data_IF_084452745335
#
_entry.id   IF_084452745335
#
_cell.length_a   1.000
_cell.length_b   1.000
_cell.length_c   1.000
_cell.angle_alpha   90.00
_cell.angle_beta   90.00
_cell.angle_gamma   90.00
#
_symmetry.space_group_name_H-M   'P 1'
#
loop_
_entity.id
_entity.type
_entity.pdbx_description
1 polymer ?
#
# COMPACT_ATOMS: atom_id res chain seq x y z
N UNK A 1 -4.72 -22.58 -12.79
CA UNK A 1 -5.19 -23.56 -12.04
C UNK A 1 -5.90 -22.47 -11.18
N UNK A 2 -5.52 -21.43 -10.47
CA UNK A 2 -6.06 -20.88 -9.11
C UNK A 2 -6.69 -19.63 -10.39
N UNK A 3 -5.81 -18.59 -10.76
CA UNK A 3 -5.90 -17.85 -11.65
C UNK A 3 -7.17 -18.11 -12.73
N UNK A 4 -7.47 -19.42 -13.40
CA UNK A 4 -8.36 -19.94 -14.24
C UNK A 4 -9.53 -20.38 -13.49
N UNK A 5 -9.46 -20.58 -11.72
CA UNK A 5 -10.77 -20.55 -11.13
C UNK A 5 -11.35 -19.00 -10.51
N UNK A 6 -10.78 -18.24 -10.29
CA UNK A 6 -10.67 -17.26 -10.27
C UNK A 6 -11.90 -15.69 -11.18
N UNK A 7 -10.78 -16.31 -12.20
CA UNK A 7 -11.53 -15.94 -13.67
C UNK A 7 -12.91 -16.55 -13.70
N UNK A 8 -13.23 -17.40 -13.62
CA UNK A 8 -14.10 -18.52 -13.77
C UNK A 8 -15.68 -17.48 -12.62
N UNK A 9 -14.80 -17.84 -11.82
CA UNK A 9 -15.91 -17.31 -10.33
C UNK A 9 -16.37 -15.97 -10.69
N UNK A 10 -15.24 -14.90 -10.92
CA UNK A 10 -15.43 -13.76 -11.49
C UNK A 10 -16.09 -13.14 -12.82
N UNK A 11 -16.31 -13.88 -13.83
CA UNK A 11 -16.41 -13.84 -14.80
C UNK A 11 -15.52 -12.82 -16.03
N UNK A 12 -15.01 -13.59 -15.85
CA UNK A 12 -13.85 -13.30 -17.45
C UNK A 12 -14.63 -13.70 -18.43
N UNK A 13 -15.67 -14.58 -18.85
CA UNK A 13 -16.42 -14.94 -20.05
C UNK A 13 -17.31 -13.75 -20.36
N UNK A 14 -17.59 -13.25 -19.01
CA UNK A 14 -18.71 -11.74 -19.42
C UNK A 14 -18.48 -10.66 -20.05
N UNK A 15 -18.76 -9.96 -21.07
CA UNK A 15 -18.36 -8.71 -21.24
C UNK A 15 -17.62 -7.68 -20.17
N UNK A 16 -16.37 -7.34 -20.41
CA UNK A 16 -15.61 -6.48 -19.45
C UNK A 16 -16.15 -4.61 -19.56
N UNK A 17 -16.65 -4.48 -20.36
CA UNK A 17 -16.68 -3.27 -21.02
C UNK A 17 -17.50 -2.24 -19.55
N UNK A 18 -17.49 -0.75 -20.59
CA UNK A 18 -18.19 0.25 -19.51
C UNK A 18 -20.42 -0.46 -19.61
N UNK A 19 -21.34 -0.10 -19.07
CA UNK A 19 -22.25 -0.59 -18.76
C UNK A 19 -22.74 -2.12 -18.66
N UNK A 20 -22.05 -3.21 -18.47
CA UNK A 20 -22.01 -4.28 -18.53
C UNK A 20 -22.07 -4.83 -17.13
N UNK A 21 -21.73 -3.78 -16.19
CA UNK A 21 -21.94 -4.62 -14.47
C UNK A 21 -20.37 -4.85 -14.00
N UNK A 22 -20.01 -4.81 -14.87
CA UNK A 22 -18.41 -5.29 -14.55
C UNK A 22 -17.58 -4.58 -13.36
N UNK A 23 -17.73 -3.80 -14.12
CA UNK A 23 -16.65 -2.32 -13.28
C UNK A 23 -17.32 -2.02 -11.87
N UNK A 24 -18.63 -1.96 -11.70
CA UNK A 24 -19.54 -1.72 -10.53
C UNK A 24 -19.36 -3.41 -9.71
N UNK A 25 -19.27 -4.27 -10.27
CA UNK A 25 -18.85 -5.29 -9.47
C UNK A 25 -17.47 -4.96 -8.89
N UNK A 26 -16.78 -4.99 -9.47
CA UNK A 26 -15.21 -4.62 -9.39
C UNK A 26 -15.11 -3.64 -8.11
N UNK A 27 -15.53 -2.36 -8.17
CA UNK A 27 -15.42 -0.92 -7.36
C UNK A 27 -16.78 -1.64 -5.95
N UNK A 28 -17.26 -2.42 -6.65
CA UNK A 28 -18.16 -2.82 -4.77
C UNK A 28 -17.30 -4.00 -4.27
N UNK A 29 -16.42 -4.86 -4.65
CA UNK A 29 -15.57 -6.10 -3.89
C UNK A 29 -14.44 -4.89 -3.46
N UNK A 30 -14.10 -3.69 -4.19
CA UNK A 30 -13.00 -2.94 -3.79
C UNK A 30 -13.23 -2.12 -2.23
N UNK A 31 -14.33 -1.46 -2.57
CA UNK A 31 -14.75 -0.15 -1.40
C UNK A 31 -15.20 -1.44 -0.68
N UNK A 32 -16.10 -2.53 -0.61
CA UNK A 32 -15.85 -3.70 0.37
C UNK A 32 -14.80 -3.83 1.51
N UNK A 33 -13.99 -4.13 0.47
CA UNK A 33 -12.92 -4.88 1.00
C UNK A 33 -12.18 -4.08 2.30
N UNK A 34 -11.94 -2.10 1.51
CA UNK A 34 -11.48 -0.97 2.17
C UNK A 34 -12.42 -0.71 3.42
N UNK A 35 -13.74 -0.80 3.27
CA UNK A 35 -14.64 -0.60 4.61
C UNK A 35 -14.54 -1.65 5.57
N UNK A 36 -14.72 -2.87 5.31
CA UNK A 36 -14.51 -3.95 6.05
C UNK A 36 -13.27 -3.66 7.03
N UNK A 37 -11.80 -3.79 6.10
CA UNK A 37 -10.66 -3.74 6.81
C UNK A 37 -10.51 -2.19 7.48
N UNK A 38 -10.81 -1.03 7.53
CA UNK A 38 -10.99 -0.02 8.17
C UNK A 38 -11.58 -0.49 9.58
N UNK A 39 -12.88 -0.94 9.47
CA UNK A 39 -13.94 -1.13 10.41
C UNK A 39 -12.88 -2.29 11.86
N UNK A 40 -12.25 -3.55 11.06
CA UNK A 40 -11.42 -4.20 11.57
C UNK A 40 -10.38 -3.61 12.25
N UNK A 41 -9.85 -2.49 11.63
CA UNK A 41 -8.87 -1.55 12.52
C UNK A 41 -9.29 -0.92 13.22
N UNK A 42 -10.33 -0.41 13.15
CA UNK A 42 -10.97 0.39 14.40
C UNK A 42 -11.05 -0.55 15.71
N UNK A 43 -11.75 -1.98 15.37
CA UNK A 43 -11.91 -3.17 16.30
C UNK A 43 -10.87 -3.04 16.96
N UNK A 44 -9.36 -3.56 16.37
CA UNK A 44 -8.08 -4.34 17.07
C UNK A 44 -6.48 -3.11 16.73
N UNK A 45 -7.27 -1.62 17.49
CA UNK A 45 -6.17 -0.97 16.48
C UNK A 45 -4.72 -1.12 17.33
N UNK A 46 -4.87 -1.75 18.36
CA UNK A 46 -2.89 -1.80 18.97
C UNK A 46 -2.48 -2.62 17.99
N UNK A 47 -2.99 -3.32 16.95
CA UNK A 47 -2.34 -4.51 16.93
C UNK A 47 -2.35 -4.72 15.03
N UNK A 48 -3.47 -4.10 14.57
CA UNK A 48 -3.60 -3.50 12.89
C UNK A 48 -3.30 -2.09 12.21
N UNK A 49 -3.24 -1.51 13.77
CA UNK A 49 -2.81 0.13 12.91
C UNK A 49 -1.14 0.71 13.04
N UNK A 50 -0.83 1.66 12.36
CA UNK A 50 0.62 1.91 12.54
C UNK A 50 0.26 3.19 13.56
N UNK A 51 1.29 2.84 14.61
CA UNK A 51 1.26 3.55 15.50
C UNK A 51 1.48 5.25 15.25
N UNK A 52 2.69 5.33 14.03
CA UNK A 52 3.26 6.83 13.61
C UNK A 52 2.14 7.43 12.85
N UNK A 53 0.95 6.82 12.49
CA UNK A 53 -0.46 7.40 11.71
C UNK A 53 -1.44 7.51 12.50
N UNK A 54 -1.50 7.20 13.69
CA UNK A 54 -2.57 6.90 14.53
C UNK A 54 -3.41 8.85 15.01
N UNK A 55 -1.58 9.68 15.54
CA UNK A 55 -1.75 11.25 15.66
C UNK A 55 -2.43 11.78 14.36
N UNK A 56 -2.38 11.09 12.82
CA UNK A 56 -2.37 11.96 12.00
C UNK A 56 -3.87 12.14 11.27
N UNK A 57 -4.66 10.99 11.78
CA UNK A 57 -5.86 10.59 11.66
C UNK A 57 -7.22 11.80 12.24
N UNK A 58 -7.66 12.38 10.94
CA UNK A 58 -8.69 12.97 11.76
C UNK A 58 -9.41 12.27 11.60
N UNK A 59 -10.06 11.72 12.54
CA UNK A 59 -10.96 10.86 13.00
C UNK A 59 -12.15 11.32 12.45
N UNK A 60 -12.73 12.66 11.45
CA UNK A 60 -14.34 12.70 11.97
C UNK A 60 -14.56 12.55 10.64
N UNK A 61 -13.42 12.64 9.50
CA UNK A 61 -12.82 12.67 8.19
C UNK A 61 -12.67 10.83 7.59
N UNK A 62 -12.20 10.15 8.99
CA UNK A 62 -12.07 8.29 9.13
C UNK A 62 -13.22 7.58 9.05
N UNK A 63 -14.01 8.38 9.60
CA UNK A 63 -15.88 7.77 9.77
C UNK A 63 -16.40 8.31 8.65
N UNK A 64 -16.61 9.34 8.25
CA UNK A 64 -16.92 9.62 6.96
C UNK A 64 -16.72 9.08 5.76
N UNK A 65 -15.20 8.64 5.95
CA UNK A 65 -14.81 8.09 4.74
C UNK A 65 -15.23 6.45 4.64
N UNK A 66 -15.43 5.59 6.05
CA UNK A 66 -15.44 4.52 6.55
C UNK A 66 -16.50 4.63 5.96
N UNK A 67 -17.91 5.17 5.93
CA UNK A 67 -19.45 5.34 6.13
C UNK A 67 -19.35 5.54 4.33
N UNK A 68 -19.04 6.63 3.16
CA UNK A 68 -19.02 6.66 2.35
C UNK A 68 -18.41 5.08 1.57
N UNK A 69 -17.27 4.55 1.57
CA UNK A 69 -17.24 3.52 1.13
C UNK A 69 -17.94 2.28 1.58
N UNK A 70 -18.79 1.91 2.79
CA UNK A 70 -19.64 1.29 2.95
C UNK A 70 -20.97 1.43 1.96
N UNK A 71 -21.47 2.75 1.50
CA UNK A 71 -23.04 3.17 0.95
C UNK A 71 -22.41 2.65 -0.63
N UNK A 72 -21.27 3.50 -0.98
CA UNK A 72 -20.13 2.98 -2.23
C UNK A 72 -20.49 1.52 -2.71
N UNK A 73 -19.89 0.74 -1.57
CA UNK A 73 -19.84 -0.86 -1.84
C UNK A 73 -21.50 -1.29 -2.22
N UNK A 74 -22.36 -0.82 -1.51
CA UNK A 74 -23.86 -1.56 -1.69
C UNK A 74 -23.78 -0.78 -2.93
N UNK A 75 -23.90 0.16 -3.04
CA UNK A 75 -24.65 1.08 -4.52
C UNK A 75 -23.95 0.31 -6.17
N UNK A 76 -22.84 0.09 -5.45
CA UNK A 76 -21.82 -0.67 -6.90
C UNK A 76 -22.26 -2.11 -6.71
N UNK A 77 -22.52 -2.57 -5.83
CA UNK A 77 -23.14 -4.15 -6.00
C UNK A 77 -24.20 -4.61 -6.48
N UNK A 78 -25.05 -3.03 -5.93
CA UNK A 78 -26.62 -3.67 -6.18
C UNK A 78 -26.66 -3.32 -8.26
N UNK A 79 -26.09 -2.20 -8.41
CA UNK A 79 -25.84 -2.11 -9.83
C UNK A 79 -25.25 -3.00 -10.96
N UNK A 80 -23.82 -3.74 -10.34
CA UNK A 80 -23.70 -5.07 -10.67
C UNK A 80 -24.73 -6.09 -10.75
N UNK A 81 -25.10 -5.95 -9.64
CA UNK A 81 -26.63 -7.34 -9.38
C UNK A 81 -27.98 -7.28 -10.44
N UNK A 82 -28.22 -6.16 -10.98
CA UNK A 82 -28.76 -5.71 -12.31
C UNK A 82 -28.66 -5.91 -13.54
N UNK A 83 -27.26 -5.55 -13.65
CA UNK A 83 -26.43 -5.45 -15.18
C UNK A 83 -25.84 -6.48 -15.47
N UNK A 84 -25.19 -7.86 -14.81
CA UNK A 84 -24.62 -8.64 -14.58
C UNK A 84 -25.43 -10.13 -14.41
N UNK A 85 -25.41 -11.33 -15.49
CA UNK A 85 -25.39 -12.76 -15.17
C UNK A 85 -24.80 -13.12 -13.75
N UNK A 86 -23.75 -12.76 -13.90
CA UNK A 86 -22.64 -13.72 -12.90
C UNK A 86 -22.22 -12.86 -11.97
N UNK A 87 -23.14 -12.74 -10.74
CA UNK A 87 -23.37 -11.85 -9.15
C UNK A 87 -21.50 -11.81 -8.04
N UNK A 88 -21.25 -12.67 -8.48
CA UNK A 88 -20.26 -12.88 -7.91
C UNK A 88 -19.63 -11.23 -6.76
N UNK A 89 -19.17 -10.70 -7.98
CA UNK A 89 -18.20 -9.68 -7.27
C UNK A 89 -19.46 -8.48 -6.74
N UNK A 90 -19.95 -7.94 -7.21
CA UNK A 90 -20.74 -7.28 -6.60
C UNK A 90 -21.69 -7.91 -5.32
N UNK A 91 -22.43 -9.27 -5.05
CA UNK A 91 -22.28 -9.88 -3.63
C UNK A 91 -21.51 -9.95 -3.00
N UNK A 92 -19.85 -10.09 -3.45
CA UNK A 92 -19.13 -9.95 -2.29
C UNK A 92 -18.85 -8.94 -1.42
N UNK A 93 -18.60 -7.64 -2.09
CA UNK A 93 -18.52 -6.08 -1.69
C UNK A 93 -19.79 -5.67 -1.39
N UNK A 94 -21.17 -6.40 -1.41
CA UNK A 94 -22.07 -5.65 -0.36
C UNK A 94 -22.03 -7.04 1.02
N UNK A 95 -21.60 -8.32 1.20
CA UNK A 95 -21.47 -8.67 1.98
C UNK A 95 -20.26 -8.63 2.62
N UNK A 96 -19.52 -8.27 2.42
CA UNK A 96 -18.33 -7.35 3.11
C UNK A 96 -18.83 -5.67 4.01
N UNK A 97 -19.13 -5.37 2.84
CA UNK A 97 -20.20 -3.60 3.19
C UNK A 97 -21.10 -3.72 4.51
N UNK A 98 -21.92 -5.58 4.53
CA UNK A 98 -22.83 -5.73 5.69
C UNK A 98 -21.87 -6.59 6.78
N UNK A 99 -20.65 -7.06 6.61
CA UNK A 99 -20.18 -7.50 7.50
C UNK A 99 -19.58 -5.86 8.22
N UNK A 100 -19.36 -5.13 7.86
CA UNK A 100 -18.48 -3.71 8.09
C UNK A 100 -19.62 -3.34 9.00
N UNK A 101 -21.21 -3.35 8.48
CA UNK A 101 -21.75 -2.43 9.07
C UNK A 101 -22.54 -3.07 10.04
N UNK A 102 -22.57 -4.63 10.47
CA UNK A 102 -22.61 -5.21 11.39
C UNK A 102 -21.71 -4.98 12.45
N UNK A 103 -20.78 -5.13 12.31
CA UNK A 103 -19.94 -4.68 13.27
C UNK A 103 -18.98 -3.23 13.81
N UNK A 104 -20.57 -2.52 13.57
CA UNK A 104 -20.73 -1.46 13.71
C UNK A 104 -20.23 -0.07 12.61
N UNK A 105 -19.43 -0.46 11.78
CA UNK A 105 -19.22 0.47 10.75
C UNK A 105 -18.44 1.58 11.25
N UNK A 106 -18.73 2.82 10.95
CA UNK A 106 -18.15 4.31 11.33
C UNK A 106 -18.34 4.45 12.70
N UNK A 107 -19.48 4.12 13.90
CA UNK A 107 -19.25 3.85 14.84
C UNK A 107 -18.73 3.68 16.18
N UNK A 108 -17.92 2.54 15.42
CA UNK A 108 -16.94 2.01 16.21
C UNK A 108 -16.42 2.99 17.45
N UNK A 109 -16.66 2.62 18.39
CA UNK A 109 -15.49 3.59 19.64
C UNK A 109 -14.14 3.12 19.23
N UNK A 110 -13.21 4.07 19.82
CA UNK A 110 -11.74 3.77 19.53
C UNK A 110 -11.29 3.95 21.57
N UNK A 111 -10.60 2.70 21.73
CA UNK A 111 -9.79 3.46 22.80
C UNK A 111 -8.87 3.86 22.86
N UNK A 112 -8.51 5.33 23.53
CA UNK A 112 -7.24 6.32 23.59
C UNK A 112 -6.46 5.79 24.13
N UNK A 113 -6.57 4.87 24.76
CA UNK A 113 -4.96 4.11 25.47
C UNK A 113 -4.33 3.29 25.02
N UNK A 114 -3.98 3.31 23.87
CA UNK A 114 -3.31 2.91 22.58
C UNK A 114 -1.37 2.42 23.41
N UNK A 115 -1.40 1.66 23.38
CA UNK A 115 0.31 1.24 23.24
C UNK A 115 0.85 1.46 21.95
N UNK A 116 2.26 2.12 22.58
CA UNK A 116 3.14 1.59 21.10
C UNK A 116 3.96 0.26 21.18
N UNK A 117 3.50 0.13 20.21
CA UNK A 117 4.40 -1.52 19.61
C UNK A 117 4.69 -1.78 18.19
N UNK A 118 4.45 -3.25 18.27
CA UNK A 118 4.87 -3.61 16.82
C UNK A 118 3.10 -3.85 16.16
N UNK A 119 2.84 -3.21 15.23
CA UNK A 119 1.84 -3.15 14.35
C UNK A 119 1.73 -3.53 12.99
N UNK A 120 0.55 -4.34 12.77
CA UNK A 120 1.00 -4.86 11.55
C UNK A 120 0.64 -3.73 9.99
N UNK A 121 0.04 -2.80 10.45
CA UNK A 121 -0.25 -1.61 9.71
C UNK A 121 -1.04 -1.86 8.69
N UNK A 122 -1.98 -2.77 8.70
CA UNK A 122 -3.53 -2.51 7.56
C UNK A 122 -4.26 -1.34 7.88
N UNK A 123 -3.71 -0.62 8.27
CA UNK A 123 -4.48 0.76 7.54
C UNK A 123 -3.53 1.45 6.96
N UNK A 124 -2.50 1.31 7.20
CA UNK A 124 -1.44 2.30 6.30
C UNK A 124 -1.88 1.22 4.81
N UNK A 125 -1.66 -0.06 4.68
CA UNK A 125 -1.78 -0.86 3.78
C UNK A 125 -3.57 -0.70 2.91
N UNK A 126 -4.65 -0.27 3.73
CA UNK A 126 -5.60 -0.05 2.97
C UNK A 126 -5.61 1.58 2.72
N UNK A 127 -5.17 2.37 3.23
CA UNK A 127 -4.81 3.66 2.35
C UNK A 127 -3.71 4.07 1.27
N UNK A 128 -2.69 3.00 1.14
CA UNK A 128 -1.66 2.96 0.26
C UNK A 128 -2.89 2.10 -1.02
N UNK A 129 -3.59 1.58 -1.08
CA UNK A 129 -4.01 0.36 -2.06
C UNK A 129 -5.25 1.71 -2.34
N UNK A 130 -5.76 2.33 -1.66
CA UNK A 130 -6.77 3.35 -2.14
C UNK A 130 -6.22 4.42 -3.42
N UNK A 131 -5.10 4.85 -2.27
CA UNK A 131 -4.17 6.26 -3.17
C UNK A 131 -3.75 5.86 -4.18
N UNK A 132 -3.04 4.37 -4.19
CA UNK A 132 -2.46 4.07 -5.58
C UNK A 132 -3.47 3.61 -6.43
N UNK A 133 -4.48 2.97 -5.85
CA UNK A 133 -5.77 2.68 -7.24
C UNK A 133 -6.34 4.29 -7.94
N UNK A 134 -6.63 5.44 -6.78
CA UNK A 134 -7.06 6.02 -7.49
C UNK A 134 -6.56 7.08 -7.76
N UNK A 135 -5.02 7.38 -7.95
CA UNK A 135 -3.95 7.79 -8.70
C UNK A 135 -3.70 7.59 -9.86
N UNK A 136 -3.13 5.99 -9.43
CA UNK A 136 -2.57 5.32 -11.07
C UNK A 136 -3.57 4.69 -12.09
N UNK A 137 -4.70 4.03 -11.46
CA UNK A 137 -5.75 3.00 -11.87
C UNK A 137 -6.25 4.51 -13.43
N UNK A 138 -6.74 5.65 -12.62
CA UNK A 138 -7.67 6.63 -14.40
C UNK A 138 -6.01 7.18 -15.26
N UNK A 139 -4.84 7.33 -14.62
CA UNK A 139 -3.73 7.41 -15.25
C UNK A 139 -3.52 6.81 -16.27
N UNK A 140 -3.28 5.12 -15.81
CA UNK A 140 -3.14 3.91 -16.66
C UNK A 140 -4.20 3.66 -17.76
N UNK A 141 -6.03 4.01 -17.41
CA UNK A 141 -6.66 4.37 -18.64
C UNK A 141 -6.90 5.27 -19.46
N UNK A 142 -7.16 6.30 -18.64
CA UNK A 142 -6.97 7.34 -19.74
C UNK A 142 -5.66 8.01 -20.82
N UNK A 143 -4.53 7.23 -20.46
CA UNK A 143 -3.30 7.91 -21.04
C UNK A 143 -2.03 5.99 -20.90
N UNK A 144 -2.88 5.07 -21.63
CA UNK A 144 -2.00 4.19 -21.24
C UNK A 144 -0.67 3.84 -22.20
N UNK A 145 0.52 3.32 -21.70
CA UNK A 145 1.91 3.59 -22.17
C UNK A 145 1.80 2.45 -23.62
N UNK A 146 0.69 1.33 -23.13
CA UNK A 146 0.22 0.00 -24.10
C UNK A 146 -0.99 0.25 -24.44
N UNK A 147 -1.73 0.56 -25.59
CA UNK A 147 -3.13 0.65 -25.23
C UNK A 147 -3.94 -0.68 -25.45
N UNK A 148 -2.87 -1.63 -25.67
CA UNK A 148 -3.37 -3.14 -26.25
C UNK A 148 -3.20 -4.16 -25.09
N UNK A 149 -2.72 -3.41 -23.88
CA UNK A 149 -2.24 -3.88 -22.37
C UNK A 149 -3.82 -3.88 -21.75
N UNK A 150 -4.75 -4.87 -21.26
CA UNK A 150 -5.78 -4.48 -20.30
C UNK A 150 -5.52 -4.37 -18.82
N UNK A 151 -6.68 -3.83 -18.25
CA UNK A 151 -6.16 -3.50 -17.02
C UNK A 151 -5.92 -4.40 -15.88
N UNK A 152 -6.77 -5.77 -16.44
CA UNK A 152 -6.50 -7.04 -15.92
C UNK A 152 -5.79 -8.34 -16.72
N UNK A 153 -4.37 -7.83 -16.85
CA UNK A 153 -3.74 -8.51 -17.88
C UNK A 153 -3.08 -9.66 -17.51
N UNK A 154 -2.63 -10.90 -17.86
CA UNK A 154 -1.55 -11.79 -17.52
C UNK A 154 -1.48 -11.63 -16.29
N UNK A 155 -1.34 -12.98 -15.49
CA UNK A 155 -0.42 -12.60 -13.85
C UNK A 155 -0.89 -11.42 -13.26
N UNK A 156 -1.96 -10.53 -13.21
CA UNK A 156 -2.43 -9.18 -12.43
C UNK A 156 -2.62 -9.86 -10.77
N UNK A 157 -2.92 -11.49 -11.05
CA UNK A 157 -3.43 -12.02 -9.77
C UNK A 157 -1.57 -12.13 -9.22
N UNK A 158 -0.88 -12.28 -9.39
CA UNK A 158 0.29 -13.00 -8.85
C UNK A 158 1.02 -11.21 -8.32
N UNK A 159 0.86 -10.41 -9.35
CA UNK A 159 1.47 -9.18 -8.94
C UNK A 159 0.55 -8.45 -7.79
N UNK A 160 -1.08 -8.71 -7.69
CA UNK A 160 -1.81 -8.51 -6.27
C UNK A 160 -1.36 -9.57 -4.98
N UNK A 161 -0.76 -10.57 -5.52
CA UNK A 161 -0.23 -11.57 -4.49
C UNK A 161 1.29 -10.70 -3.72
N UNK A 162 1.98 -10.29 -4.49
CA UNK A 162 3.27 -9.22 -4.29
C UNK A 162 2.90 -8.22 -3.86
N UNK A 163 2.05 -7.52 -4.22
CA UNK A 163 1.67 -6.03 -3.62
C UNK A 163 1.13 -6.34 -1.91
N UNK A 164 0.33 -7.52 -1.85
CA UNK A 164 0.19 -8.11 -0.46
C UNK A 164 1.33 -8.28 0.61
N UNK A 165 1.90 -9.38 -0.25
CA UNK A 165 3.73 -9.91 0.44
C UNK A 165 4.39 -8.78 0.60
N UNK A 166 4.53 -7.93 0.32
CA UNK A 166 5.49 -6.88 0.25
C UNK A 166 4.93 -5.31 1.03
N UNK A 167 3.80 -4.94 0.99
CA UNK A 167 3.00 -3.90 1.75
C UNK A 167 2.34 -4.50 2.92
N UNK A 168 1.52 -5.50 3.37
CA UNK A 168 1.11 -5.84 4.07
C UNK A 168 2.30 -6.11 5.51
N UNK A 169 3.45 -6.55 5.49
CA UNK A 169 4.47 -6.89 6.39
C UNK A 169 5.38 -5.50 6.65
N UNK A 170 4.77 -4.09 5.99
CA UNK A 170 5.84 -3.10 5.75
C UNK A 170 6.32 -2.67 6.83
N UNK A 171 4.79 -2.29 8.05
CA UNK A 171 5.29 -2.07 9.16
C UNK A 171 6.29 -2.74 10.11
N UNK A 172 6.06 -3.73 9.96
CA UNK A 172 6.81 -5.36 11.13
C UNK A 172 8.18 -4.98 10.56
N UNK A 173 8.47 -5.33 9.32
CA UNK A 173 9.58 -5.24 8.77
C UNK A 173 10.61 -3.66 8.74
N UNK A 174 9.69 -2.72 8.77
CA UNK A 174 10.39 -1.21 9.13
C UNK A 174 10.64 -1.25 10.69
N UNK A 175 9.86 -1.58 11.53
CA UNK A 175 9.98 -1.76 13.11
C UNK A 175 11.33 -2.93 13.09
N UNK A 176 11.52 -3.94 12.68
CA UNK A 176 12.70 -4.62 12.67
C UNK A 176 13.88 -4.03 12.14
N UNK A 177 13.98 -3.47 11.58
CA UNK A 177 14.92 -2.74 10.76
C UNK A 177 15.43 -1.57 11.40
N UNK A 178 14.38 -0.61 12.25
CA UNK A 178 14.39 0.31 12.76
C UNK A 178 15.08 0.67 13.79
N UNK A 179 14.30 -0.48 14.58
CA UNK A 179 14.45 -1.14 16.42
C UNK A 179 16.28 -1.01 16.56
N UNK A 180 17.21 -1.73 15.82
CA UNK A 180 18.81 -1.62 16.29
C UNK A 180 19.33 -0.32 15.53
N UNK A 181 19.03 0.32 14.71
CA UNK A 181 19.40 1.85 14.43
C UNK A 181 18.67 3.01 15.56
N UNK A 182 17.47 2.56 16.39
CA UNK A 182 17.29 3.42 17.22
C UNK A 182 17.65 3.08 18.49
N UNK A 183 18.29 2.24 18.60
CA UNK A 183 19.17 1.94 20.18
C UNK A 183 20.48 1.96 19.73
N UNK A 184 21.35 1.89 18.26
CA UNK A 184 22.82 2.59 18.25
C UNK A 184 22.59 4.34 18.12
N UNK A 185 21.92 4.69 17.71
CA UNK A 185 21.91 6.30 18.01
C UNK A 185 21.58 6.66 19.32
N UNK A 186 20.72 6.37 19.91
CA UNK A 186 20.60 5.65 21.84
C UNK A 186 21.78 6.31 22.42
N UNK A 187 22.50 5.07 22.27
CA UNK A 187 23.92 4.24 22.71
C UNK A 187 25.22 5.15 22.36
N UNK A 188 25.00 5.69 21.33
CA UNK A 188 26.41 6.38 20.74
C UNK A 188 25.98 7.81 20.76
N UNK A 189 24.88 8.38 21.60
CA UNK A 189 24.24 9.74 21.54
C UNK A 189 25.00 10.54 20.16
N UNK A 190 24.63 10.36 19.09
CA UNK A 190 24.41 10.55 17.49
C UNK A 190 23.41 11.90 17.60
N UNK A 191 23.50 12.79 18.34
CA UNK A 191 22.99 14.32 18.26
C UNK A 191 23.56 15.46 17.23
N UNK A 192 24.74 15.37 17.20
CA UNK A 192 25.20 16.51 16.39
C UNK A 192 24.88 16.68 15.24
N UNK A 193 24.51 15.21 14.28
CA UNK A 193 24.28 15.21 12.78
C UNK A 193 22.44 16.01 12.98
N UNK A 194 21.89 15.11 13.71
CA UNK A 194 20.23 15.55 13.79
C UNK A 194 20.06 17.31 14.16
N UNK A 195 21.49 17.51 14.94
CA UNK A 195 20.83 18.70 15.66
C UNK A 195 21.26 20.11 14.48
N UNK A 196 22.30 19.35 13.77
CA UNK A 196 23.02 20.02 12.19
C UNK A 196 21.70 20.32 11.29
N UNK A 197 21.28 19.08 11.05
CA UNK A 197 19.97 19.32 10.14
C UNK A 197 18.81 20.21 10.62
N UNK A 198 18.50 19.68 12.02
CA UNK A 198 17.40 20.92 12.48
C UNK A 198 17.43 22.38 12.36
N UNK A 199 18.37 23.06 11.96
CA UNK A 199 18.87 24.02 11.95
C UNK A 199 18.17 24.45 10.10
N UNK A 200 17.96 23.91 9.14
CA UNK A 200 17.64 23.88 7.94
C UNK A 200 16.44 23.90 7.98
N UNK A 201 16.07 25.04 6.82
CA UNK A 201 14.38 25.33 6.69
C UNK A 201 14.01 23.72 6.77
N UNK A 202 12.63 23.54 6.62
CA UNK A 202 12.17 21.81 6.19
C UNK A 202 12.41 21.22 4.80
N UNK A 203 12.22 22.38 3.97
CA UNK A 203 12.23 22.05 2.49
C UNK A 203 13.29 21.58 2.07
N UNK A 204 14.17 22.39 2.91
CA UNK A 204 15.49 22.12 2.54
C UNK A 204 16.07 20.37 2.90
N UNK A 205 15.72 20.35 4.25
CA UNK A 205 16.00 18.74 4.57
C UNK A 205 15.49 17.68 3.92
N UNK A 206 14.41 18.25 3.69
CA UNK A 206 13.10 17.00 2.99
C UNK A 206 14.22 17.01 1.31
N UNK A 207 14.41 17.84 0.47
CA UNK A 207 15.11 17.67 -0.62
C UNK A 207 16.50 16.80 -0.56
N UNK A 208 16.85 17.14 0.33
CA UNK A 208 18.53 16.26 1.13
C UNK A 208 18.31 15.13 1.42
N UNK A 209 17.29 15.10 2.17
CA UNK A 209 16.65 13.67 2.33
C UNK A 209 16.29 12.67 1.12
N UNK A 210 15.85 13.26 0.14
CA UNK A 210 15.48 12.78 -1.54
C UNK A 210 17.03 12.25 -2.02
N UNK A 211 17.82 13.25 -1.94
CA UNK A 211 19.09 12.83 -2.46
C UNK A 211 19.55 11.93 -2.22
N UNK A 212 20.01 12.03 -0.71
CA UNK A 212 20.74 10.87 0.23
C UNK A 212 20.10 9.91 0.14
N UNK A 213 18.99 9.40 -0.45
CA UNK A 213 18.17 8.02 -0.11
C UNK A 213 18.36 7.88 -1.81
N UNK A 214 18.01 8.67 -2.76
CA UNK A 214 18.57 8.22 -4.50
C UNK A 214 19.54 7.62 -4.50
N UNK A 215 20.50 8.41 -3.59
CA UNK A 215 22.10 8.17 -3.81
C UNK A 215 22.57 6.42 -3.45
N UNK A 216 21.56 6.09 -2.13
CA UNK A 216 21.31 4.73 -1.38
C UNK A 216 20.73 4.21 -2.48
N UNK A 217 19.98 4.48 -2.65
CA UNK A 217 19.13 3.05 -3.30
C UNK A 217 19.70 3.01 -5.04
N UNK A 218 20.18 3.80 -5.48
CA UNK A 218 21.06 3.46 -6.99
C UNK A 218 22.91 2.73 -6.76
N UNK A 219 23.24 2.91 -5.29
CA UNK A 219 24.29 2.25 -4.61
C UNK A 219 23.64 0.64 -4.27
N UNK A 220 22.71 0.49 -3.53
CA UNK A 220 22.08 -1.00 -3.22
C UNK A 220 21.26 -1.69 -4.82
N UNK A 221 20.89 -1.07 -5.31
CA UNK A 221 20.22 -1.32 -6.75
C UNK A 221 21.34 -2.04 -7.90
N UNK A 222 22.03 -0.85 -7.65
CA UNK A 222 23.37 -1.39 -8.86
C UNK A 222 24.01 -2.54 -8.27
N UNK A 223 24.40 -2.84 -6.40
CA UNK A 223 24.49 -4.29 -5.82
C UNK A 223 23.90 -5.21 -6.22
N UNK A 224 22.74 -5.15 -6.27
CA UNK A 224 21.77 -6.50 -6.31
C UNK A 224 21.95 -6.47 -8.03
N UNK A 225 21.93 -5.89 -8.94
CA UNK A 225 22.85 -6.34 -10.32
C UNK A 225 23.80 -6.29 -10.55
N UNK A 226 24.75 -6.40 -9.99
CA UNK A 226 26.16 -7.23 -10.05
C UNK A 226 26.72 -8.34 -9.40
N UNK A 227 25.81 -8.42 -8.08
CA UNK A 227 26.32 -9.74 -7.21
C UNK A 227 25.82 -10.90 -7.55
N UNK A 228 26.08 -12.05 -8.26
CA UNK A 228 24.92 -12.55 -8.07
C UNK A 228 24.24 -13.41 -7.25
N UNK A 229 24.74 -13.48 -6.31
CA UNK A 229 23.64 -13.63 -4.92
C UNK A 229 22.89 -12.98 -5.15
N UNK A 230 23.22 -11.55 -4.74
CA UNK A 230 21.78 -10.44 -4.58
C UNK A 230 20.62 -10.59 -5.83
N UNK A 231 21.28 -10.71 -7.09
CA UNK A 231 20.56 -11.18 -7.76
C UNK A 231 19.66 -11.95 -8.11
N UNK A 232 19.83 -13.11 -7.20
CA UNK A 232 18.62 -14.07 -7.11
C UNK A 232 17.57 -13.44 -6.78
N UNK A 233 17.88 -12.59 -5.61
CA UNK A 233 15.79 -12.16 -5.07
C UNK A 233 15.66 -10.83 -6.05
N UNK A 234 16.83 -10.10 -6.90
CA UNK A 234 16.04 -9.19 -7.55
C UNK A 234 15.30 -9.05 -8.72
N UNK A 235 16.14 -10.55 -9.35
CA UNK A 235 15.43 -11.26 -10.75
C UNK A 235 13.76 -11.19 -10.44
N UNK A 236 13.36 -11.43 -9.33
CA UNK A 236 11.76 -11.81 -9.70
C UNK A 236 11.28 -9.82 -9.85
N UNK A 237 11.69 -8.86 -9.39
CA UNK A 237 11.51 -7.98 -9.36
C UNK A 237 11.32 -7.45 -11.66
N UNK A 238 12.17 -7.65 -11.99
CA UNK A 238 12.52 -7.81 -12.94
C UNK A 238 11.89 -9.03 -13.94
N UNK A 239 11.34 -9.87 -14.01
CA UNK A 239 10.28 -10.80 -14.28
C UNK A 239 9.06 -10.94 -14.33
N UNK A 240 8.55 -9.17 -14.18
CA UNK A 240 7.01 -9.09 -15.03
C UNK A 240 7.60 -8.73 -16.39
N UNK A 241 6.63 -9.72 -17.09
CA UNK A 241 6.06 -8.97 -18.67
C UNK A 241 5.83 -7.71 -19.06
N UNK A 242 4.53 -7.15 -17.35
CA UNK A 242 3.94 -6.17 -18.23
C UNK A 242 3.88 -5.49 -17.08
N UNK A 243 3.98 -3.91 -17.45
CA UNK A 243 4.14 -2.57 -16.29
C UNK A 243 2.92 -1.96 -16.15
N UNK A 244 2.62 -2.15 -14.82
CA UNK A 244 1.50 -0.83 -14.63
C UNK A 244 1.82 -0.73 -13.23
N UNK A 245 1.51 -0.04 -12.38
CA UNK A 245 1.23 0.23 -10.77
C UNK A 245 1.42 -0.84 -9.93
N UNK A 246 0.58 -1.57 -10.15
CA UNK A 246 0.46 -3.23 -9.46
C UNK A 246 2.31 -3.92 -9.85
N UNK A 247 2.57 -4.12 -10.88
CA UNK A 247 3.86 -4.79 -11.31
C UNK A 247 4.71 -4.22 -10.60
N UNK A 248 5.32 -2.78 -10.14
CA UNK A 248 5.75 -2.35 -9.79
C UNK A 248 6.05 -3.27 -7.89
N UNK A 249 5.03 -3.53 -7.58
CA UNK A 249 5.45 -4.13 -6.02
C UNK A 249 5.67 -5.93 -6.41
N UNK A 250 5.89 -6.35 -7.82
CA UNK A 250 6.61 -7.64 -8.11
C UNK A 250 7.98 -7.96 -7.04
N UNK A 251 8.18 -8.26 -6.27
CA UNK A 251 9.82 -8.06 -5.16
C UNK A 251 9.72 -9.20 -4.32
N UNK A 252 10.56 -9.69 -3.81
CA UNK A 252 11.04 -10.72 -2.92
C UNK A 252 11.36 -9.75 -1.76
N UNK A 253 10.57 -10.69 -0.36
CA UNK A 253 10.16 -9.42 0.83
C UNK A 253 12.21 -9.59 1.36
N UNK A 254 13.23 -10.64 0.55
CA UNK A 254 14.87 -10.34 1.15
C UNK A 254 15.52 -8.73 0.52
N UNK A 255 14.92 -8.57 -0.76
CA UNK A 255 15.38 -7.42 -1.64
C UNK A 255 14.30 -6.28 -1.12
N UNK A 256 13.31 -5.86 -0.55
CA UNK A 256 12.62 -5.46 0.27
C UNK A 256 13.18 -4.79 1.52
N UNK A 257 13.46 -5.52 2.23
CA UNK A 257 14.63 -5.12 3.15
C UNK A 257 15.20 -4.83 3.57
N UNK A 258 16.62 -5.51 2.61
CA UNK A 258 17.41 -4.87 2.26
C UNK A 258 17.89 -3.69 1.56
N UNK A 259 17.03 -3.12 0.88
CA UNK A 259 16.76 -2.13 0.21
C UNK A 259 16.30 -1.28 1.38
N UNK A 260 15.36 -1.07 1.62
CA UNK A 260 15.00 -0.10 3.17
C UNK A 260 15.67 -0.20 3.99
N UNK A 261 16.91 -1.33 4.67
CA UNK A 261 17.73 -1.15 5.46
C UNK A 261 18.76 -0.44 5.27
N UNK A 262 19.29 -0.36 4.10
CA UNK A 262 20.34 0.19 3.20
C UNK A 262 20.23 1.92 3.13
N UNK A 263 18.67 2.02 2.62
CA UNK A 263 18.24 3.34 2.61
C UNK A 263 17.69 4.41 3.73
N UNK A 264 16.78 3.88 4.54
CA UNK A 264 16.21 4.01 5.96
C UNK A 264 17.32 4.47 7.62
N UNK A 265 18.36 2.88 7.54
CA UNK A 265 19.20 3.14 8.41
C UNK A 265 20.36 4.44 8.41
N UNK A 266 21.06 4.53 7.96
CA UNK A 266 21.58 5.91 7.66
C UNK A 266 20.69 6.89 7.38
N UNK A 267 19.49 7.55 7.39
CA UNK A 267 18.44 8.46 7.09
C UNK A 267 17.99 8.77 8.41
N UNK A 268 18.06 7.77 9.14
CA UNK A 268 18.04 8.22 11.06
C UNK A 268 18.82 8.37 11.52
N UNK A 269 20.06 8.43 11.01
CA UNK A 269 21.60 9.23 11.88
C UNK A 269 21.40 10.80 11.54
N UNK A 270 20.49 10.48 10.53
CA UNK A 270 21.14 12.79 9.69
C UNK A 270 20.04 13.36 9.99
N UNK A 271 18.17 12.91 9.77
CA UNK A 271 17.16 13.71 9.41
C UNK A 271 16.34 13.25 11.00
N UNK A 272 15.41 14.17 10.93
CA UNK A 272 14.49 14.23 11.69
C UNK A 272 13.36 13.19 11.20
N UNK A 273 12.40 12.80 12.48
CA UNK A 273 11.41 11.33 11.92
C UNK A 273 10.72 12.18 11.22
N UNK A 274 10.11 13.24 10.91
CA UNK A 274 9.25 14.04 10.58
C UNK A 274 9.07 14.35 8.90
N UNK A 275 10.93 14.36 8.66
CA UNK A 275 11.56 14.40 7.07
C UNK A 275 11.25 12.84 6.78
N UNK A 276 11.37 11.84 7.68
CA UNK A 276 11.31 10.58 7.07
C UNK A 276 10.24 9.55 6.96
N UNK A 277 9.11 10.36 7.36
CA UNK A 277 7.70 10.15 7.42
C UNK A 277 7.51 10.72 6.17
N UNK A 278 7.74 12.21 5.65
CA UNK A 278 7.85 12.74 4.85
C UNK A 278 8.39 12.02 3.04
N UNK A 279 9.38 11.47 3.44
CA UNK A 279 9.75 10.49 2.37
C UNK A 279 9.61 9.15 2.02
N UNK A 280 9.27 8.67 3.16
CA UNK A 280 8.29 7.34 2.67
C UNK A 280 7.16 7.91 2.25
N UNK A 281 6.13 8.98 1.80
CA UNK A 281 4.96 9.10 1.59
C UNK A 281 5.40 9.37 -0.02
N UNK A 282 6.39 10.25 0.12
CA UNK A 282 6.86 10.60 -1.38
C UNK A 282 7.61 9.76 -1.84
N UNK A 283 8.51 8.42 -1.36
CA UNK A 283 9.14 7.65 -2.26
C UNK A 283 7.98 6.00 -2.52
N UNK A 284 6.95 6.54 -1.92
CA UNK A 284 5.91 5.71 -2.29
C UNK A 284 4.94 5.99 -3.75
N UNK A 285 5.09 7.02 -3.62
CA UNK A 285 4.59 7.45 -4.97
C UNK A 285 5.17 7.49 -6.23
N UNK A 286 6.56 8.07 -5.92
CA UNK A 286 7.61 8.22 -6.79
C UNK A 286 7.81 6.97 -7.53
N UNK A 287 8.18 5.39 -6.72
CA UNK A 287 8.31 4.69 -6.80
C UNK A 287 7.26 3.34 -7.75
N UNK A 288 6.33 4.02 -7.62
CA UNK A 288 4.95 4.14 -8.39
C UNK A 288 4.59 4.29 -9.66
N UNK A 289 4.38 5.32 -9.35
CA UNK A 289 5.01 5.96 -10.64
C UNK A 289 6.43 6.00 -12.02
N UNK A 290 7.41 5.21 -11.59
CA UNK A 290 8.42 4.65 -12.24
C UNK A 290 8.02 3.43 -13.06
N UNK A 291 6.97 2.77 -12.81
CA UNK A 291 6.65 1.33 -13.05
C UNK A 291 4.99 1.62 -13.43
N UNK A 292 4.46 2.63 -13.84
CA UNK A 292 2.99 2.93 -14.08
C UNK A 292 3.53 3.75 -15.91
#
# INVERSE_FOLDING_TARGET
>A
MLEEKVRAVFGDEDPTGFGTGWWSGVLSAFFGVLAFGAVVCLHFPQILTSPELRPYYPMAIMRLLIQALIVAAIIFGVASAILRKKKALGLTGMLLALAATLLGGASVPINESLRDGPAIGLDWFLLDMLLMTLIFSPFEVLWPAYPTQGVFRNEWLLDVGYFLSTHLPIQITSFLILLPATQLTAFFGISSALVAMGHLPWLVQFLLAILVADLAEYAIHRAFHSVPFLWRFHAIHHSSKALDWLAGSRSHLVDDVVVRAFILVPMMFVFPHDIIVAYLFFVTLHATWTHS
#
